data_IF_646033376838
#
_entry.id   IF_646033376838
#
_cell.length_a   1.000
_cell.length_b   1.000
_cell.length_c   1.000
_cell.angle_alpha   90.00
_cell.angle_beta   90.00
_cell.angle_gamma   90.00
#
_symmetry.space_group_name_H-M   'P 1'
#
loop_
_entity.id
_entity.type
_entity.pdbx_description
1 polymer ?
#
# COMPACT_ATOMS: atom_id res chain seq x y z
N UNK A 1 -15.35 -22.78 24.54
CA UNK A 1 -14.83 -23.24 23.03
C UNK A 1 -14.32 -21.85 22.26
N UNK A 2 -14.08 -21.70 21.40
CA UNK A 2 -14.54 -20.15 20.22
C UNK A 2 -15.54 -19.97 19.43
N UNK A 3 -16.05 -19.02 19.74
CA UNK A 3 -17.41 -19.19 18.75
C UNK A 3 -18.42 -19.99 19.56
N UNK A 4 -18.99 -19.84 20.63
CA UNK A 4 -19.92 -20.52 21.40
C UNK A 4 -20.21 -19.23 22.60
N UNK A 5 -21.54 -19.01 22.48
CA UNK A 5 -22.19 -18.88 23.61
C UNK A 5 -22.89 -20.06 24.56
N UNK A 6 -22.49 -20.23 25.71
CA UNK A 6 -23.16 -21.24 26.20
C UNK A 6 -22.81 -22.70 26.09
N UNK A 7 -21.37 -22.43 25.53
CA UNK A 7 -20.89 -23.93 24.67
C UNK A 7 -21.37 -24.37 23.62
N UNK A 8 -22.67 -23.65 22.80
CA UNK A 8 -23.23 -24.05 21.66
C UNK A 8 -22.59 -23.11 21.03
N UNK A 9 -22.36 -23.67 19.56
CA UNK A 9 -21.66 -23.05 18.33
C UNK A 9 -23.06 -22.03 17.95
N UNK A 10 -22.57 -21.03 18.04
CA UNK A 10 -23.46 -19.61 17.32
C UNK A 10 -22.97 -19.59 16.17
N UNK A 11 -23.26 -19.80 15.39
CA UNK A 11 -23.34 -19.03 13.42
C UNK A 11 -22.99 -17.43 13.56
N UNK A 12 -23.88 -16.58 14.01
CA UNK A 12 -23.81 -15.31 13.98
C UNK A 12 -22.80 -14.71 14.88
N UNK A 13 -22.77 -15.65 16.20
CA UNK A 13 -21.86 -14.84 16.55
C UNK A 13 -20.24 -15.05 16.38
N UNK A 14 -20.16 -16.55 15.32
CA UNK A 14 -18.91 -16.34 14.77
C UNK A 14 -18.97 -15.42 13.41
N UNK A 15 -19.75 -15.39 13.22
CA UNK A 15 -20.14 -14.39 12.27
C UNK A 15 -19.14 -12.87 12.44
N UNK A 16 -20.18 -12.16 13.46
CA UNK A 16 -19.66 -11.02 14.20
C UNK A 16 -18.77 -10.90 14.28
N UNK A 17 -18.20 -11.88 15.62
CA UNK A 17 -16.53 -12.12 15.29
C UNK A 17 -15.48 -11.64 14.48
N UNK A 18 -15.94 -12.55 13.00
CA UNK A 18 -15.18 -12.75 12.04
C UNK A 18 -15.23 -10.69 11.26
N UNK A 19 -16.65 -10.55 11.21
CA UNK A 19 -16.34 -9.14 10.67
C UNK A 19 -15.66 -8.04 11.63
N UNK A 20 -15.89 -8.54 13.02
CA UNK A 20 -15.29 -7.11 13.92
C UNK A 20 -13.39 -7.18 14.03
N UNK A 21 -13.23 -8.98 13.26
CA UNK A 21 -11.55 -8.98 13.49
C UNK A 21 -11.52 -8.44 11.94
N UNK A 22 -12.26 -8.56 10.80
CA UNK A 22 -11.92 -8.24 9.96
C UNK A 22 -12.19 -6.17 9.92
N UNK A 23 -11.92 -5.86 11.10
CA UNK A 23 -11.50 -4.62 10.88
C UNK A 23 -10.48 -4.20 9.27
N UNK A 24 -11.23 -3.24 8.33
CA UNK A 24 -10.69 -2.95 7.25
C UNK A 24 -10.12 -1.69 7.77
N UNK A 25 -8.49 -2.11 8.06
CA UNK A 25 -7.59 -1.24 9.01
C UNK A 25 -7.61 0.28 8.02
N UNK A 26 -7.66 1.53 9.00
CA UNK A 26 -7.47 2.78 7.73
C UNK A 26 -6.16 2.48 6.87
N UNK A 27 -7.10 3.23 5.75
CA UNK A 27 -6.46 3.12 4.30
C UNK A 27 -5.29 3.96 4.73
N UNK A 28 -3.90 2.97 4.83
CA UNK A 28 -2.65 3.76 4.61
C UNK A 28 -2.31 4.79 3.80
N UNK A 29 -3.04 4.36 2.37
CA UNK A 29 -2.96 5.93 1.44
C UNK A 29 -4.53 6.39 1.25
N UNK A 30 -4.72 8.02 1.89
CA UNK A 30 -5.78 8.54 1.72
C UNK A 30 -5.16 9.10 0.08
N UNK A 31 -5.99 9.18 -0.92
CA UNK A 31 -5.80 10.28 -2.36
C UNK A 31 -6.06 11.56 -1.46
N UNK A 32 -5.36 12.52 -2.21
CA UNK A 32 -4.81 13.69 -1.44
C UNK A 32 -4.15 14.09 -0.22
N UNK A 33 -3.83 13.07 0.52
CA UNK A 33 -2.90 13.30 1.91
C UNK A 33 -1.41 14.09 1.36
N UNK A 34 -0.62 14.12 2.23
CA UNK A 34 0.59 14.79 1.75
C UNK A 34 1.29 13.29 1.56
N UNK A 35 1.48 12.45 1.88
CA UNK A 35 1.93 11.10 1.25
C UNK A 35 1.11 10.93 0.21
N UNK A 36 0.44 10.78 -0.46
CA UNK A 36 -0.25 10.71 -2.01
C UNK A 36 1.04 11.95 -2.59
N UNK A 37 0.59 13.14 -2.51
CA UNK A 37 1.29 14.08 -3.37
C UNK A 37 2.96 13.19 -3.32
N UNK A 38 3.62 13.04 -2.10
CA UNK A 38 4.98 13.08 -2.45
C UNK A 38 5.19 11.64 -3.47
N UNK A 39 4.33 10.67 -3.22
CA UNK A 39 4.22 9.61 -3.87
C UNK A 39 4.12 9.81 -5.41
N UNK A 40 3.08 10.54 -5.42
CA UNK A 40 2.72 11.66 -7.20
C UNK A 40 3.95 11.80 -7.32
N UNK A 41 4.96 12.82 -6.77
CA UNK A 41 6.21 13.62 -6.82
C UNK A 41 7.12 12.75 -7.51
N UNK A 42 7.71 11.74 -6.84
CA UNK A 42 8.45 10.52 -7.21
C UNK A 42 8.31 9.69 -7.61
N UNK A 43 6.85 9.51 -8.52
CA UNK A 43 6.83 9.11 -9.49
C UNK A 43 6.58 9.57 -11.14
N UNK A 44 6.71 11.31 -10.55
CA UNK A 44 7.67 11.83 -11.87
C UNK A 44 8.53 12.29 -12.08
N UNK A 45 9.50 12.04 -10.88
CA UNK A 45 10.68 11.76 -11.34
C UNK A 45 10.99 10.30 -11.90
N UNK A 46 10.36 9.59 -11.96
CA UNK A 46 10.90 7.82 -12.50
C UNK A 46 11.42 7.34 -11.59
N UNK A 47 11.10 7.77 -9.96
CA UNK A 47 11.81 6.35 -9.05
C UNK A 47 10.67 5.37 -8.78
N UNK A 48 11.13 3.96 -8.72
CA UNK A 48 10.30 2.79 -9.02
C UNK A 48 9.72 2.77 -7.16
N UNK A 49 8.47 2.15 -7.31
CA UNK A 49 7.82 1.87 -5.92
C UNK A 49 8.78 1.51 -4.72
N UNK A 50 9.59 0.43 -5.06
CA UNK A 50 10.43 -0.11 -3.91
C UNK A 50 11.38 1.05 -3.48
N UNK A 51 11.95 2.06 -4.59
CA UNK A 51 12.92 3.64 -3.72
C UNK A 51 11.78 4.47 -3.22
N UNK A 52 10.48 4.34 -3.87
CA UNK A 52 9.86 5.67 -2.87
C UNK A 52 9.48 4.92 -1.24
N UNK A 53 9.60 3.21 -0.99
CA UNK A 53 8.85 2.74 -0.12
C UNK A 53 10.58 2.64 0.97
N UNK A 54 11.33 2.69 0.48
CA UNK A 54 13.14 2.46 0.76
C UNK A 54 13.03 3.89 1.50
N UNK A 55 12.95 4.83 0.46
CA UNK A 55 13.13 6.57 1.39
C UNK A 55 12.27 6.97 2.47
N UNK A 56 10.86 6.01 2.18
CA UNK A 56 9.98 6.43 3.27
C UNK A 56 10.67 5.95 4.54
N UNK A 57 11.01 4.48 4.91
CA UNK A 57 11.77 4.07 5.75
C UNK A 57 12.64 5.45 6.72
N UNK A 58 13.26 5.69 5.80
CA UNK A 58 14.53 6.47 5.73
C UNK A 58 14.43 8.14 6.41
N UNK A 59 13.08 8.33 6.74
CA UNK A 59 12.21 9.66 7.50
C UNK A 59 11.96 9.02 8.53
N UNK A 60 12.63 9.58 9.85
CA UNK A 60 12.32 8.95 10.94
C UNK A 60 11.05 9.85 11.85
N UNK A 61 11.18 10.94 11.26
CA UNK A 61 9.96 12.07 11.65
C UNK A 61 8.74 11.31 10.79
N UNK A 62 8.20 10.64 10.11
CA UNK A 62 7.14 10.52 9.30
C UNK A 62 6.72 9.36 10.17
N UNK A 63 5.14 9.51 10.60
CA UNK A 63 4.15 8.76 11.51
C UNK A 63 4.50 7.34 11.27
N UNK A 64 4.50 6.37 12.40
CA UNK A 64 4.70 5.13 11.57
C UNK A 64 3.15 4.82 11.03
N UNK A 65 2.81 5.40 11.21
CA UNK A 65 1.21 5.58 10.00
C UNK A 65 1.51 5.58 8.93
N UNK A 66 2.73 6.12 7.95
CA UNK A 66 3.10 6.30 7.03
C UNK A 66 4.03 5.52 6.53
N UNK A 67 4.34 4.44 6.92
CA UNK A 67 5.13 3.32 6.73
C UNK A 67 4.21 2.36 5.86
N UNK A 68 4.29 2.87 3.99
CA UNK A 68 3.70 1.99 3.50
C UNK A 68 4.88 0.97 2.46
N UNK A 69 4.58 0.40 2.23
CA UNK A 69 5.24 -1.17 1.25
C UNK A 69 4.89 -0.61 -0.25
N UNK A 70 5.73 -1.06 -0.81
CA UNK A 70 6.00 -0.59 -2.51
C UNK A 70 4.83 -1.94 -2.72
N UNK A 71 4.34 -2.93 -2.50
CA UNK A 71 2.99 -3.63 -2.85
C UNK A 71 1.73 -2.69 -2.75
N UNK A 72 1.69 -2.06 -1.56
CA UNK A 72 0.73 -0.72 -1.39
C UNK A 72 0.50 -0.26 -2.24
N UNK A 73 1.79 0.74 -2.55
CA UNK A 73 1.98 1.70 -3.65
C UNK A 73 1.40 1.39 -5.05
N UNK A 74 2.37 0.08 -5.85
CA UNK A 74 1.85 -0.55 -6.81
C UNK A 74 0.09 -0.91 -7.21
N UNK A 75 -0.39 -1.34 -5.85
CA UNK A 75 -1.81 -1.48 -5.68
C UNK A 75 -3.01 -0.23 -5.82
N UNK A 76 -2.41 0.74 -5.17
CA UNK A 76 -3.32 2.27 -5.31
C UNK A 76 -3.11 3.06 -6.09
N UNK A 77 -1.71 2.64 -7.18
CA UNK A 77 -1.70 3.65 -8.31
C UNK A 77 -2.43 2.63 -9.72
N UNK A 78 -2.17 1.33 -9.38
CA UNK A 78 -3.40 0.49 -10.31
C UNK A 78 -4.76 0.60 -10.50
N UNK A 79 -5.01 1.17 -9.03
CA UNK A 79 -6.43 1.13 -8.76
C UNK A 79 -7.04 2.58 -8.90
N UNK A 80 -6.35 3.61 -9.30
CA UNK A 80 -6.51 4.85 -10.11
C UNK A 80 -7.45 4.73 -11.30
N UNK A 81 -8.38 5.45 -11.61
CA UNK A 81 -8.81 5.64 -12.71
C UNK A 81 -7.81 5.55 -13.91
N UNK A 82 -8.36 5.12 -14.54
CA UNK A 82 -7.48 5.58 -16.09
C UNK A 82 -6.64 7.05 -16.26
N UNK A 83 -5.57 7.51 -15.76
CA UNK A 83 -4.89 8.69 -15.61
C UNK A 83 -3.52 9.11 -16.94
N UNK A 84 -3.15 9.92 -16.31
CA UNK A 84 -1.77 10.48 -17.14
C UNK A 84 -0.87 9.84 -16.26
N UNK A 85 -0.53 9.56 -14.90
CA UNK A 85 -0.20 8.97 -14.20
C UNK A 85 0.48 7.76 -14.20
N UNK A 86 -0.57 6.57 -15.20
CA UNK A 86 -0.50 5.29 -15.42
C UNK A 86 0.67 5.30 -16.40
N UNK A 87 0.65 6.06 -17.54
CA UNK A 87 1.60 6.82 -18.71
C UNK A 87 2.82 6.93 -18.21
N UNK A 88 3.36 7.55 -17.03
CA UNK A 88 4.57 7.57 -16.53
C UNK A 88 5.00 6.50 -15.50
N UNK A 89 4.18 5.88 -14.97
CA UNK A 89 4.96 4.83 -14.64
C UNK A 89 5.49 3.50 -15.36
N UNK A 90 4.92 3.04 -16.52
CA UNK A 90 5.01 2.10 -17.61
C UNK A 90 5.87 2.45 -18.89
N UNK A 91 6.68 3.55 -18.69
CA UNK A 91 8.07 3.44 -19.44
C UNK A 91 8.77 2.21 -19.38
N UNK A 92 8.20 1.21 -20.44
CA UNK A 92 8.17 -0.37 -20.66
C UNK A 92 10.11 -0.60 -20.16
N UNK A 93 9.70 -0.92 -19.17
CA UNK A 93 11.62 -1.58 -18.10
C UNK A 93 12.41 -2.57 -19.36
N UNK A 94 12.50 -2.15 -20.85
CA UNK A 94 13.17 -2.76 -21.99
C UNK A 94 14.59 -1.80 -21.17
N UNK A 95 16.07 -2.46 -20.65
CA UNK A 95 16.83 -2.24 -20.78
C UNK A 95 17.50 -1.23 -19.23
N UNK A 96 17.91 -2.06 -18.03
CA UNK A 96 18.48 -1.20 -17.30
C UNK A 96 19.00 -2.21 -16.68
N UNK A 97 19.16 -3.67 -17.35
CA UNK A 97 19.54 -5.11 -16.38
C UNK A 97 20.79 -4.89 -17.12
N UNK A 98 21.82 -3.97 -17.39
CA UNK A 98 23.38 -4.22 -17.69
C UNK A 98 23.92 -2.96 -17.03
N UNK A 99 25.05 -3.62 -16.75
CA UNK A 99 25.57 -2.82 -15.55
C UNK A 99 25.47 -3.21 -13.78
N UNK A 100 25.84 -4.14 -13.32
CA UNK A 100 27.28 -4.81 -12.65
C UNK A 100 27.35 -4.10 -11.09
N UNK A 101 27.73 -5.23 -10.53
CA UNK A 101 27.85 -4.88 -9.44
C UNK A 101 29.15 -5.80 -8.94
N UNK A 102 29.79 -4.95 -7.97
CA UNK A 102 31.53 -5.25 -7.92
C UNK A 102 31.61 -6.96 -7.09
#
# INVERSE_FOLDING_TARGET
>A
KRNSINDVYQAQYASDNTFARRRRGHRKLKIDSILWKFIVEAIRCLWSPQQIAKRLKTFPDLDQTMNVSHTTIYSTIRALPKGELKKDLYPENKKRKANGEP
#
